data_IF_731163627511
#
_entry.id   IF_731163627511
#
_cell.length_a   1.000
_cell.length_b   1.000
_cell.length_c   1.000
_cell.angle_alpha   90.00
_cell.angle_beta   90.00
_cell.angle_gamma   90.00
#
_symmetry.space_group_name_H-M   'P 1'
#
loop_
_entity.id
_entity.type
_entity.pdbx_description
1 polymer ?
#
# COMPACT_ATOMS: atom_id res chain seq x y z
N UNK A 1 -20.81 1.33 18.93
CA UNK A 1 -21.32 2.58 19.79
C UNK A 1 -20.02 3.10 18.80
N UNK A 2 -20.34 4.80 18.78
CA UNK A 2 -21.14 5.48 18.23
C UNK A 2 -21.45 6.31 16.82
N UNK A 3 -22.63 6.33 16.57
CA UNK A 3 -22.70 6.93 15.16
C UNK A 3 -21.74 8.86 15.39
N UNK A 4 -20.29 8.37 14.79
CA UNK A 4 -19.98 10.02 14.69
C UNK A 4 -20.46 11.06 14.18
N UNK A 5 -21.22 12.18 14.55
CA UNK A 5 -22.03 13.31 13.55
C UNK A 5 -21.02 13.33 12.39
N UNK A 6 -21.44 13.64 11.34
CA UNK A 6 -20.25 14.34 10.18
C UNK A 6 -20.06 16.18 10.93
N UNK A 7 -21.26 16.38 11.60
CA UNK A 7 -20.98 17.87 12.28
C UNK A 7 -19.45 18.11 13.20
N UNK A 8 -19.04 16.73 13.58
CA UNK A 8 -18.35 16.93 15.08
C UNK A 8 -16.99 16.41 13.87
N UNK A 9 -16.63 15.49 13.29
CA UNK A 9 -15.34 15.30 12.55
C UNK A 9 -14.85 16.55 11.67
N UNK A 10 -13.52 16.91 12.10
CA UNK A 10 -12.75 17.94 11.42
C UNK A 10 -12.27 17.38 9.26
N UNK A 11 -12.62 16.08 9.73
CA UNK A 11 -11.92 15.49 8.44
C UNK A 11 -13.36 15.19 7.52
N UNK A 12 -14.69 15.08 7.93
CA UNK A 12 -15.58 15.30 7.11
C UNK A 12 -16.15 16.59 6.57
N UNK A 13 -15.96 17.61 7.30
CA UNK A 13 -15.69 18.72 6.18
C UNK A 13 -15.37 19.45 5.43
N UNK A 14 -15.84 20.66 4.63
CA UNK A 14 -15.34 21.39 3.85
C UNK A 14 -14.33 22.22 4.53
N UNK A 15 -13.53 22.71 4.41
CA UNK A 15 -12.43 23.29 5.05
C UNK A 15 -12.20 24.78 4.42
N UNK A 16 -12.33 25.37 4.86
CA UNK A 16 -12.09 26.73 4.95
C UNK A 16 -10.99 27.47 5.14
N UNK A 17 -10.09 27.30 5.61
CA UNK A 17 -8.29 27.30 5.67
C UNK A 17 -7.64 27.84 4.11
N UNK A 18 -6.39 28.72 4.39
CA UNK A 18 -5.95 28.72 3.10
C UNK A 18 -5.93 27.93 2.28
N UNK A 19 -6.20 28.09 0.84
CA UNK A 19 -6.17 26.81 -0.33
C UNK A 19 -6.54 25.69 0.27
N UNK A 20 -7.67 25.40 0.97
CA UNK A 20 -8.35 24.12 1.78
C UNK A 20 -7.14 23.19 2.13
N UNK A 21 -6.65 23.53 3.31
CA UNK A 21 -5.43 22.52 3.83
C UNK A 21 -5.88 22.41 4.63
N UNK A 22 -5.47 21.02 5.01
CA UNK A 22 -6.29 20.30 6.20
C UNK A 22 -5.66 20.75 7.49
N UNK A 23 -6.96 21.39 8.54
CA UNK A 23 -6.74 22.12 9.05
C UNK A 23 -6.00 21.16 10.89
N UNK A 24 -4.99 20.79 10.84
CA UNK A 24 -4.05 20.28 11.31
C UNK A 24 -3.71 20.42 12.80
N UNK A 25 -4.74 22.02 13.44
CA UNK A 25 -4.09 21.87 14.68
C UNK A 25 -5.37 21.20 15.26
N UNK A 26 -6.33 20.63 14.56
CA UNK A 26 -7.78 20.57 15.25
C UNK A 26 -7.99 18.98 15.06
N UNK A 27 -7.29 18.24 14.04
CA UNK A 27 -7.15 16.73 13.61
C UNK A 27 -6.32 16.16 14.84
N UNK A 28 -7.34 14.98 15.14
CA UNK A 28 -6.38 14.02 16.63
C UNK A 28 -6.45 13.03 15.79
N UNK A 29 -6.21 11.64 16.09
CA UNK A 29 -5.53 10.33 15.67
C UNK A 29 -7.08 9.46 15.87
N UNK A 30 -8.11 10.11 16.74
CA UNK A 30 -9.13 9.35 16.73
C UNK A 30 -10.37 9.74 15.77
N UNK A 31 -10.24 11.13 15.14
CA UNK A 31 -11.11 10.98 13.72
C UNK A 31 -10.75 10.07 12.86
N UNK A 32 -9.71 9.78 12.72
CA UNK A 32 -9.43 8.73 11.53
C UNK A 32 -10.09 7.54 10.98
N UNK A 33 -9.99 6.52 12.33
CA UNK A 33 -11.01 5.63 11.70
C UNK A 33 -12.47 5.93 11.59
N UNK A 34 -13.11 6.59 12.24
CA UNK A 34 -14.61 7.21 11.94
C UNK A 34 -14.78 7.72 10.28
N UNK A 35 -13.65 8.47 10.54
CA UNK A 35 -13.85 9.76 8.93
C UNK A 35 -13.51 8.87 7.76
N UNK A 36 -12.87 7.43 7.92
CA UNK A 36 -12.22 6.60 6.65
C UNK A 36 -13.25 5.97 6.86
N UNK A 37 -14.27 5.33 7.49
CA UNK A 37 -15.51 4.25 7.49
C UNK A 37 -16.54 5.21 6.83
N UNK A 38 -16.91 6.54 7.08
CA UNK A 38 -17.71 7.45 6.56
C UNK A 38 -17.56 7.36 5.11
N UNK A 39 -16.24 8.31 4.61
CA UNK A 39 -15.73 8.15 3.62
C UNK A 39 -15.68 7.55 2.38
N UNK A 40 -15.40 5.86 3.09
CA UNK A 40 -15.51 4.84 1.69
C UNK A 40 -16.91 4.19 1.50
N UNK A 41 -17.65 4.75 2.64
CA UNK A 41 -19.11 4.49 2.45
C UNK A 41 -19.74 5.52 1.72
N UNK A 42 -19.32 6.52 1.83
CA UNK A 42 -20.18 7.78 0.68
C UNK A 42 -19.70 7.63 -0.84
N UNK A 43 -18.14 7.09 -1.15
CA UNK A 43 -17.78 6.54 -2.60
C UNK A 43 -18.65 5.24 -2.93
N UNK A 44 -18.76 4.68 -2.14
CA UNK A 44 -19.56 3.33 -2.75
C UNK A 44 -20.74 4.00 -2.87
N UNK A 45 -21.75 4.70 -2.09
CA UNK A 45 -22.98 5.41 -2.49
C UNK A 45 -22.48 6.49 -3.86
N UNK A 46 -21.74 6.85 -3.81
CA UNK A 46 -21.83 7.74 -5.25
C UNK A 46 -21.34 6.83 -6.43
N UNK A 47 -20.65 5.84 -6.50
CA UNK A 47 -20.19 4.76 -7.37
C UNK A 47 -21.68 4.13 -7.62
N UNK A 48 -22.80 3.76 -6.64
CA UNK A 48 -23.96 3.09 -7.00
C UNK A 48 -24.96 4.45 -7.84
N UNK A 49 -24.72 5.49 -7.79
CA UNK A 49 -25.52 6.09 -8.42
C UNK A 49 -25.25 6.39 -10.13
N UNK A 50 -23.33 5.98 -10.66
CA UNK A 50 -22.81 5.82 -11.62
C UNK A 50 -23.73 4.22 -12.59
N UNK A 51 -23.76 3.47 -11.75
CA UNK A 51 -24.16 2.14 -11.97
C UNK A 51 -26.07 2.49 -12.15
N UNK A 52 -26.57 2.95 -11.05
CA UNK A 52 -28.10 2.75 -11.32
C UNK A 52 -28.43 4.33 -12.18
N UNK A 53 -27.35 4.73 -13.33
CA UNK A 53 -28.04 5.47 -14.36
C UNK A 53 -28.54 4.65 -15.61
N UNK A 54 -29.64 4.94 -15.80
CA UNK A 54 -30.71 4.45 -17.10
C UNK A 54 -30.52 5.07 -18.05
N UNK A 55 -29.56 5.98 -18.80
CA UNK A 55 -28.90 6.32 -19.81
C UNK A 55 -28.14 5.60 -20.53
N UNK A 56 -27.66 5.88 -21.42
CA UNK A 56 -26.73 4.67 -22.44
C UNK A 56 -25.08 5.27 -21.46
N UNK A 57 -24.20 4.55 -21.55
CA UNK A 57 -23.48 4.97 -20.77
C UNK A 57 -22.34 6.17 -22.00
N UNK A 58 -22.06 7.06 -21.35
CA UNK A 58 -21.01 7.95 -22.39
C UNK A 58 -19.65 8.38 -21.20
N UNK A 59 -18.92 9.33 -22.14
CA UNK A 59 -17.35 9.53 -21.34
C UNK A 59 -18.36 10.51 -19.44
N UNK A 60 -18.69 11.57 -19.91
CA UNK A 60 -19.42 12.27 -19.05
C UNK A 60 -20.43 11.29 -17.82
N UNK A 61 -21.27 10.75 -18.27
CA UNK A 61 -21.56 9.82 -17.05
C UNK A 61 -20.93 8.53 -16.72
N UNK A 62 -19.94 8.11 -17.05
CA UNK A 62 -19.48 7.49 -16.52
C UNK A 62 -18.10 7.41 -16.03
N UNK A 63 -17.43 7.76 -17.10
CA UNK A 63 -15.79 8.26 -16.62
C UNK A 63 -15.55 9.10 -16.05
N UNK A 64 -15.93 10.75 -16.35
CA UNK A 64 -15.81 11.99 -15.79
C UNK A 64 -16.45 11.92 -14.53
N UNK A 65 -17.99 11.07 -14.33
CA UNK A 65 -18.58 10.95 -12.90
C UNK A 65 -17.77 9.87 -12.17
N UNK A 66 -17.08 9.03 -12.60
CA UNK A 66 -16.20 8.51 -11.95
C UNK A 66 -15.06 8.71 -11.11
N UNK A 67 -14.05 10.09 -12.05
CA UNK A 67 -13.41 11.11 -11.17
C UNK A 67 -14.23 12.33 -10.84
N UNK A 68 -15.21 12.06 -9.91
CA UNK A 68 -15.85 13.13 -9.41
C UNK A 68 -16.34 12.63 -7.72
N UNK A 69 -16.39 11.08 -7.62
CA UNK A 69 -16.58 9.94 -6.76
C UNK A 69 -15.29 10.27 -5.73
N UNK A 70 -15.27 10.31 -4.54
CA UNK A 70 -14.21 9.41 -3.70
C UNK A 70 -13.80 10.69 -2.88
N UNK A 71 -14.14 12.29 -3.33
CA UNK A 71 -13.31 13.45 -2.92
C UNK A 71 -13.10 13.43 -1.04
N UNK A 72 -13.96 13.07 -0.63
CA UNK A 72 -14.04 13.17 1.14
C UNK A 72 -13.19 11.99 1.48
N UNK A 73 -12.72 11.41 0.85
CA UNK A 73 -12.06 9.84 1.10
C UNK A 73 -10.47 10.13 0.40
N UNK A 74 -10.33 11.02 -0.29
CA UNK A 74 -8.91 11.83 -0.66
C UNK A 74 -8.83 12.56 0.16
N UNK A 75 -9.15 13.45 1.01
CA UNK A 75 -9.43 14.18 1.95
C UNK A 75 -9.08 12.97 3.07
N UNK A 76 -9.58 12.61 3.73
CA UNK A 76 -9.08 11.98 4.10
C UNK A 76 -7.57 10.95 4.29
N UNK A 77 -7.93 10.58 3.74
CA UNK A 77 -6.21 9.33 3.08
C UNK A 77 -5.28 10.56 2.52
N UNK A 78 -5.24 11.65 2.22
CA UNK A 78 -4.37 12.05 2.33
C UNK A 78 -3.59 13.23 3.22
N UNK A 79 -4.76 13.41 3.95
CA UNK A 79 -4.55 14.06 5.48
C UNK A 79 -3.49 13.43 6.31
N UNK A 80 -4.12 12.08 6.51
CA UNK A 80 -3.36 10.79 7.18
C UNK A 80 -2.24 10.11 6.75
N UNK A 81 -1.91 10.00 5.62
CA UNK A 81 -0.61 9.80 5.09
C UNK A 81 0.65 10.87 4.91
N UNK A 82 -0.11 12.05 5.25
CA UNK A 82 0.79 12.91 5.22
C UNK A 82 1.17 13.29 6.55
N UNK A 83 0.31 12.69 7.87
CA UNK A 83 1.09 13.05 9.16
C UNK A 83 1.50 11.67 9.54
N UNK A 84 1.00 10.84 9.07
CA UNK A 84 1.68 9.54 9.13
C UNK A 84 3.45 9.17 8.34
N UNK A 85 3.19 9.75 7.40
CA UNK A 85 4.80 9.97 6.50
C UNK A 85 5.86 10.99 7.33
N UNK A 86 5.23 12.07 7.86
CA UNK A 86 6.05 13.17 8.92
C UNK A 86 6.49 12.85 10.02
N UNK A 87 5.20 12.57 10.92
CA UNK A 87 5.39 12.06 12.14
C UNK A 87 4.79 10.88 12.66
N UNK A 88 5.40 9.77 12.93
CA UNK A 88 4.72 8.67 13.01
C UNK A 88 4.25 8.57 14.99
N UNK A 89 3.20 7.31 15.09
CA UNK A 89 3.24 7.08 16.38
C UNK A 89 2.73 5.62 16.56
N UNK A 90 2.84 5.03 17.83
CA UNK A 90 2.05 3.75 18.16
C UNK A 90 0.55 3.51 17.71
N UNK A 91 0.05 4.67 18.27
CA UNK A 91 -1.51 5.01 17.43
C UNK A 91 -1.76 5.45 15.74
N UNK A 92 -1.03 5.79 14.89
CA UNK A 92 -0.24 5.87 13.80
C UNK A 92 -0.19 4.85 12.86
N UNK A 93 0.33 4.09 13.43
CA UNK A 93 1.02 2.61 13.45
C UNK A 93 -0.11 2.00 13.24
N UNK A 94 -0.98 1.47 14.03
CA UNK A 94 -1.90 0.90 14.32
C UNK A 94 -3.34 1.15 13.37
N UNK A 95 -3.27 2.59 13.11
CA UNK A 95 -4.23 3.17 12.15
C UNK A 95 -3.79 2.73 10.76
N UNK A 96 -2.41 2.69 10.81
CA UNK A 96 -2.08 2.33 9.26
C UNK A 96 -2.53 0.67 8.61
N UNK A 97 -2.60 0.24 9.99
CA UNK A 97 -2.68 -1.74 9.26
C UNK A 97 -4.60 -1.17 9.00
N UNK A 98 -5.01 -0.01 9.84
CA UNK A 98 -6.70 -0.25 9.54
C UNK A 98 -6.88 0.45 8.28
N UNK A 99 -5.85 1.44 7.61
CA UNK A 99 -6.17 1.65 6.48
C UNK A 99 -6.08 0.59 5.76
N UNK A 100 -5.07 0.14 5.11
CA UNK A 100 -4.64 -0.75 4.34
C UNK A 100 -5.82 -2.01 4.16
N UNK A 101 -6.32 -2.24 5.52
CA UNK A 101 -6.92 -2.80 5.55
C UNK A 101 -8.89 -2.50 4.93
N UNK A 102 -9.25 -1.47 4.72
CA UNK A 102 -10.12 -0.87 4.84
C UNK A 102 -9.99 -0.36 3.49
N UNK A 103 -9.27 0.52 2.73
CA UNK A 103 -9.31 0.74 1.51
C UNK A 103 -8.85 -0.77 0.58
N UNK A 104 -8.16 -2.04 1.17
CA UNK A 104 -8.32 -2.93 0.39
C UNK A 104 -9.73 -3.29 -0.08
N UNK A 105 -10.43 -3.19 1.28
CA UNK A 105 -11.68 -3.79 0.66
C UNK A 105 -12.80 -3.16 -0.56
N UNK A 106 -12.33 -1.83 0.18
CA UNK A 106 -13.42 -0.56 -0.52
C UNK A 106 -12.42 -0.92 -1.76
N UNK A 107 -11.37 -0.80 -2.72
CA UNK A 107 -11.01 -0.92 -3.77
C UNK A 107 -11.56 -2.59 -4.68
N UNK A 108 -11.75 -3.50 -3.52
CA UNK A 108 -12.28 -4.28 -3.87
C UNK A 108 -13.43 -4.71 -4.84
N UNK A 109 -14.03 -3.64 -3.75
CA UNK A 109 -15.27 -3.33 -4.16
C UNK A 109 -15.89 -2.79 -5.37
N UNK A 110 -14.88 -1.88 -6.02
CA UNK A 110 -14.91 -1.10 -7.01
C UNK A 110 -14.73 -1.57 -8.14
N UNK A 111 -13.46 -2.70 -8.14
CA UNK A 111 -13.16 -3.20 -9.27
C UNK A 111 -13.45 -4.17 -9.75
N UNK A 112 -14.27 -4.98 -8.56
CA UNK A 112 -15.73 -6.46 -8.83
C UNK A 112 -16.30 -5.95 -8.88
N UNK A 113 -16.81 -4.87 -9.42
CA UNK A 113 -18.20 -4.07 -9.77
C UNK A 113 -18.70 -4.16 -11.11
N UNK A 114 -19.33 -5.37 -11.73
CA UNK A 114 -19.34 -5.82 -12.79
C UNK A 114 -20.21 -4.68 -13.67
N UNK A 115 -21.11 -4.32 -12.91
CA UNK A 115 -22.08 -3.03 -13.67
C UNK A 115 -21.51 -2.13 -14.04
N UNK A 116 -20.26 -1.42 -13.17
CA UNK A 116 -19.48 -0.74 -13.32
C UNK A 116 -18.17 -0.32 -14.18
N UNK A 117 -18.09 -1.81 -14.39
CA UNK A 117 -16.93 -2.29 -15.45
C UNK A 117 -17.83 -2.51 -16.88
N UNK A 118 -19.06 -3.06 -17.03
CA UNK A 118 -19.79 -2.95 -18.27
C UNK A 118 -20.41 -1.62 -18.86
N UNK A 119 -20.41 -0.73 -17.61
CA UNK A 119 -20.80 0.73 -18.47
C UNK A 119 -19.35 1.34 -18.93
N UNK A 120 -18.19 1.22 -18.22
CA UNK A 120 -16.24 1.83 -18.45
C UNK A 120 -16.82 0.48 -19.98
N UNK A 121 -16.53 0.02 -20.37
CA UNK A 121 -16.36 -1.29 -21.09
C UNK A 121 -17.16 -0.74 -22.41
N UNK A 122 -18.63 -0.54 -22.06
CA UNK A 122 -18.86 -0.23 -23.92
C UNK A 122 -18.96 1.27 -23.98
N UNK A 123 -18.53 2.61 -23.06
CA UNK A 123 -17.97 3.45 -23.48
C UNK A 123 -16.92 3.42 -24.53
N UNK A 124 -16.02 2.58 -24.03
CA UNK A 124 -14.98 1.90 -25.18
C UNK A 124 -15.17 1.19 -26.62
N UNK A 125 -16.15 0.40 -26.42
CA UNK A 125 -16.71 -0.38 -27.63
C UNK A 125 -17.64 0.39 -28.81
N UNK A 126 -18.01 1.60 -27.89
CA UNK A 126 -18.96 2.01 -28.99
C UNK A 126 -18.03 3.60 -29.86
N UNK A 127 -18.93 3.74 -31.24
CA UNK A 127 -18.78 4.52 -31.98
C UNK A 127 -18.39 6.01 -31.41
N UNK A 128 -18.62 6.36 -29.89
CA UNK A 128 -18.24 7.27 -29.07
C UNK A 128 -16.99 7.81 -28.78
N UNK A 129 -16.13 7.50 -29.07
CA UNK A 129 -14.84 7.11 -29.45
C UNK A 129 -14.80 8.60 -30.06
N UNK A 130 -14.94 8.77 -31.06
CA UNK A 130 -14.97 9.98 -32.14
C UNK A 130 -15.19 11.33 -31.63
N UNK A 131 -15.99 11.14 -30.50
CA UNK A 131 -16.15 13.09 -30.14
C UNK A 131 -15.11 12.69 -28.79
N UNK A 132 -14.20 11.87 -28.38
CA UNK A 132 -13.25 12.63 -27.20
C UNK A 132 -12.03 13.09 -28.04
N UNK A 133 -11.73 14.23 -26.88
CA UNK A 133 -10.22 14.68 -26.90
C UNK A 133 -9.12 13.43 -26.38
N UNK A 134 -8.12 13.98 -26.94
CA UNK A 134 -7.10 12.81 -26.76
C UNK A 134 -6.86 12.47 -25.25
N UNK A 135 -6.81 13.39 -24.64
CA UNK A 135 -6.95 13.31 -22.96
C UNK A 135 -7.98 12.51 -22.51
N UNK A 136 -9.47 12.62 -22.97
CA UNK A 136 -10.49 11.93 -22.60
C UNK A 136 -10.18 10.21 -22.87
N UNK A 137 -9.64 10.08 -24.15
CA UNK A 137 -9.41 8.84 -24.82
C UNK A 137 -8.71 8.71 -23.87
N UNK A 138 -7.65 9.08 -23.29
CA UNK A 138 -6.11 8.42 -22.98
C UNK A 138 -6.63 8.24 -21.18
N UNK A 139 -7.61 8.73 -20.79
CA UNK A 139 -7.93 8.32 -19.21
C UNK A 139 -9.17 7.39 -19.13
N UNK A 140 -10.01 7.09 -20.39
CA UNK A 140 -10.92 6.00 -20.51
C UNK A 140 -9.65 4.86 -20.74
N UNK A 141 -8.74 4.92 -21.75
CA UNK A 141 -8.01 3.78 -21.62
C UNK A 141 -7.10 3.11 -20.39
N UNK A 142 -6.72 4.29 -19.88
CA UNK A 142 -6.06 3.97 -18.17
C UNK A 142 -7.54 3.08 -17.46
N UNK A 143 -8.31 3.86 -17.37
CA UNK A 143 -9.34 3.14 -16.23
C UNK A 143 -9.53 2.21 -16.86
N UNK A 144 -10.06 1.66 -18.03
CA UNK A 144 -10.49 0.19 -18.51
C UNK A 144 -9.62 -1.01 -18.72
N UNK A 145 -8.04 -0.38 -19.02
CA UNK A 145 -7.07 -1.19 -18.58
C UNK A 145 -6.98 -1.64 -16.84
N UNK A 146 -7.03 -0.65 -15.95
CA UNK A 146 -7.32 -1.15 -14.55
C UNK A 146 -7.71 -1.90 -14.20
N UNK A 147 -9.13 -1.83 -14.60
CA UNK A 147 -10.60 -2.80 -14.41
C UNK A 147 -9.99 -4.39 -14.67
N UNK A 148 -9.56 -4.31 -16.15
CA UNK A 148 -9.10 -5.20 -17.08
C UNK A 148 -8.47 -6.32 -15.84
N UNK A 149 -7.27 -5.35 -15.65
CA UNK A 149 -6.23 -5.70 -15.09
C UNK A 149 -6.40 -6.12 -13.66
N UNK A 150 -7.72 -5.44 -13.01
CA UNK A 150 -8.00 -6.31 -11.95
C UNK A 150 -9.07 -7.47 -12.05
N UNK A 151 -9.20 -8.05 -12.88
CA UNK A 151 -10.05 -8.97 -13.08
C UNK A 151 -11.39 -8.79 -13.35
N UNK A 152 -12.00 -7.94 -14.09
CA UNK A 152 -12.95 -7.09 -13.61
C UNK A 152 -13.51 -7.98 -15.28
N UNK A 153 -13.04 -8.30 -15.97
CA UNK A 153 -13.75 -8.69 -17.20
C UNK A 153 -13.40 -10.51 -17.32
N UNK A 154 -13.02 -11.00 -16.11
CA UNK A 154 -12.65 -12.24 -16.17
C UNK A 154 -14.16 -12.82 -15.63
N UNK A 155 -14.85 -14.18 -16.09
CA UNK A 155 -15.92 -14.87 -16.41
C UNK A 155 -15.94 -15.99 -15.75
N UNK A 156 -17.07 -16.45 -15.01
CA UNK A 156 -17.27 -17.90 -14.35
C UNK A 156 -15.55 -18.49 -13.33
N UNK A 157 -15.63 -19.62 -13.93
CA UNK A 157 -14.15 -20.22 -12.98
C UNK A 157 -12.92 -19.23 -12.90
N UNK A 158 -12.61 -18.59 -14.38
CA UNK A 158 -11.50 -17.68 -14.57
C UNK A 158 -11.73 -16.50 -13.10
N UNK A 159 -12.86 -15.92 -13.14
CA UNK A 159 -12.86 -15.03 -12.10
C UNK A 159 -12.82 -15.45 -10.42
N UNK A 160 -13.46 -16.30 -9.93
CA UNK A 160 -13.27 -16.86 -9.01
C UNK A 160 -11.93 -17.71 -8.22
N UNK A 161 -10.64 -18.28 -9.04
CA UNK A 161 -9.66 -18.42 -9.74
C UNK A 161 -8.54 -17.33 -9.61
N UNK A 162 -9.09 -16.15 -9.70
CA UNK A 162 -8.08 -14.93 -9.57
C UNK A 162 -8.14 -14.72 -8.24
N UNK A 163 -10.04 -14.23 -7.67
CA UNK A 163 -10.15 -13.79 -6.73
C UNK A 163 -9.28 -14.21 -5.44
N UNK A 164 -9.30 -16.05 -5.52
CA UNK A 164 -8.76 -16.88 -4.62
C UNK A 164 -7.02 -16.10 -4.34
N UNK A 165 -6.57 -15.98 -5.71
CA UNK A 165 -5.00 -15.88 -5.78
C UNK A 165 -5.05 -14.30 -5.50
N UNK A 166 -5.70 -13.08 -5.77
CA UNK A 166 -5.28 -12.05 -5.57
C UNK A 166 -5.56 -12.24 -4.06
N UNK A 167 -6.24 -13.13 -3.11
CA UNK A 167 -6.39 -12.70 -1.56
C UNK A 167 -5.38 -13.29 -0.97
N UNK A 168 -5.15 -14.65 -1.77
CA UNK A 168 -3.86 -15.49 -1.06
C UNK A 168 -2.77 -14.58 -1.13
N UNK A 169 -2.25 -13.64 -2.72
CA UNK A 169 -0.92 -12.55 -2.56
C UNK A 169 -0.73 -12.05 -1.83
N UNK A 170 -2.70 -11.15 -1.43
CA UNK A 170 -2.29 -10.28 -0.36
C UNK A 170 -2.18 -10.67 1.16
N UNK A 171 -2.85 -12.20 1.55
CA UNK A 171 -2.28 -12.76 2.52
C UNK A 171 -0.57 -12.93 3.08
N UNK A 172 -0.24 -13.01 1.95
CA UNK A 172 1.38 -13.56 1.66
C UNK A 172 2.05 -12.41 1.68
N UNK A 173 1.52 -11.40 1.30
CA UNK A 173 2.27 -9.82 1.34
C UNK A 173 2.43 -9.44 2.72
N UNK A 174 1.16 -9.61 3.64
CA UNK A 174 1.09 -9.03 4.36
C UNK A 174 2.04 -9.76 5.79
N UNK A 175 2.06 -11.45 6.01
CA UNK A 175 3.21 -11.94 6.18
C UNK A 175 4.27 -12.10 6.10
N UNK A 176 4.65 -11.15 5.21
CA UNK A 176 6.30 -11.74 4.98
C UNK A 176 6.54 -9.68 5.15
N UNK A 177 5.79 -9.21 5.13
CA UNK A 177 6.38 -7.76 5.71
C UNK A 177 6.22 -8.28 7.48
N UNK A 178 5.14 -8.38 7.75
CA UNK A 178 5.09 -8.74 9.46
C UNK A 178 6.51 -9.54 9.72
N UNK A 179 6.70 -10.83 9.15
CA UNK A 179 7.84 -11.52 9.66
C UNK A 179 9.09 -10.60 9.39
N UNK A 180 9.44 -10.02 7.92
CA UNK A 180 10.67 -9.20 8.24
C UNK A 180 10.90 -7.91 9.52
N UNK A 181 9.46 -7.21 9.70
CA UNK A 181 9.74 -6.55 10.52
C UNK A 181 9.57 -7.31 12.14
N UNK A 182 9.08 -8.48 12.52
CA UNK A 182 9.39 -9.33 13.67
C UNK A 182 11.36 -9.35 14.05
N UNK A 183 11.48 -9.71 12.55
CA UNK A 183 13.00 -10.34 13.19
C UNK A 183 14.03 -8.94 12.81
N UNK A 184 13.34 -7.15 12.34
CA UNK A 184 14.06 -6.32 12.63
C UNK A 184 13.97 -5.45 14.07
N UNK A 185 12.71 -6.07 14.79
CA UNK A 185 12.55 -5.95 15.91
C UNK A 185 13.01 -6.43 17.06
N UNK A 186 12.80 -7.65 17.14
CA UNK A 186 13.46 -8.79 18.30
C UNK A 186 15.29 -9.12 18.21
N UNK A 187 15.58 -8.72 16.77
CA UNK A 187 16.88 -9.34 17.26
C UNK A 187 17.67 -7.67 17.41
N UNK A 188 18.34 -8.00 18.34
CA UNK A 188 19.86 -6.42 19.01
C UNK A 188 20.93 -7.31 19.69
N UNK A 189 21.90 -6.36 19.78
CA UNK A 189 23.41 -6.92 19.90
C UNK A 189 24.11 -5.94 20.88
N UNK A 190 24.09 -6.19 21.77
CA UNK A 190 24.41 -5.43 23.28
C UNK A 190 25.90 -4.72 22.79
N UNK A 191 26.56 -3.60 23.20
CA UNK A 191 27.88 -3.29 22.40
C UNK A 191 28.39 -2.98 23.60
N UNK A 192 29.53 -3.22 24.23
CA UNK A 192 30.40 -3.12 25.77
C UNK A 192 31.42 -1.91 25.19
N UNK A 193 31.62 -1.19 26.33
CA UNK A 193 32.30 0.12 25.80
C UNK A 193 33.61 0.05 25.04
N UNK A 194 34.42 -1.14 24.89
CA UNK A 194 35.58 -1.18 24.26
C UNK A 194 35.14 -1.67 22.54
N UNK A 195 33.60 -1.87 22.18
CA UNK A 195 33.40 -1.96 21.27
C UNK A 195 32.92 -0.49 20.65
N UNK A 196 32.85 0.56 21.25
CA UNK A 196 32.24 1.63 20.86
C UNK A 196 33.32 2.76 20.64
N UNK A 197 34.54 2.27 21.08
CA UNK A 197 36.42 3.31 21.32
C UNK A 197 36.20 3.56 19.44
N UNK A 198 35.92 2.34 18.68
CA UNK A 198 36.39 2.78 17.39
C UNK A 198 35.53 3.23 16.34
N UNK A 199 34.33 3.64 17.08
CA UNK A 199 33.13 3.99 16.43
C UNK A 199 33.26 5.74 16.28
N UNK A 200 32.09 6.05 15.34
CA UNK A 200 32.22 7.36 15.44
C UNK A 200 30.94 8.16 16.22
N UNK A 201 31.59 8.88 16.38
CA UNK A 201 30.72 9.57 17.87
C UNK A 201 29.72 10.03 17.97
N UNK A 202 29.11 10.05 16.41
CA UNK A 202 27.45 10.30 16.00
C UNK A 202 26.65 9.01 15.94
N UNK A 203 27.47 7.47 15.70
CA UNK A 203 26.80 6.69 15.81
C UNK A 203 27.21 6.10 17.15
N UNK A 204 27.86 6.73 17.70
CA UNK A 204 27.98 5.79 18.93
C UNK A 204 26.55 6.47 20.31
N UNK A 205 26.30 7.51 19.49
CA UNK A 205 24.74 8.54 20.35
C UNK A 205 23.80 7.65 19.80
N UNK A 206 23.77 7.23 18.29
CA UNK A 206 22.77 6.83 18.08
C UNK A 206 22.15 5.27 18.42
N UNK A 207 23.54 4.62 18.52
CA UNK A 207 23.61 3.05 19.62
C UNK A 207 22.84 3.28 20.96
N UNK A 208 23.21 4.53 21.43
CA UNK A 208 22.38 4.43 22.86
C UNK A 208 21.40 4.86 22.82
N UNK A 209 21.08 5.73 22.09
CA UNK A 209 20.00 6.38 21.93
C UNK A 209 18.80 4.80 21.80
N UNK A 210 18.94 4.25 20.84
CA UNK A 210 18.36 2.75 20.54
C UNK A 210 18.35 1.68 21.67
N UNK A 211 19.31 1.71 22.80
CA UNK A 211 19.12 1.20 23.82
C UNK A 211 18.20 1.59 24.44
N UNK A 212 18.45 2.96 24.51
CA UNK A 212 17.15 3.62 26.19
C UNK A 212 15.95 3.39 25.40
N UNK A 213 15.82 3.59 23.68
CA UNK A 213 14.50 3.58 23.36
C UNK A 213 13.73 1.58 23.69
N UNK A 214 14.93 0.96 24.27
CA UNK A 214 14.23 -0.49 24.35
C UNK A 214 14.26 -0.57 25.68
N UNK A 215 14.17 -0.05 26.66
CA UNK A 215 14.76 0.21 27.84
C UNK A 215 16.04 -0.52 28.48
N UNK A 216 17.06 -0.62 27.63
CA UNK A 216 18.50 -1.07 27.81
C UNK A 216 19.45 -0.01 28.14
N UNK A 217 19.86 -0.37 29.35
CA UNK A 217 21.23 0.93 29.81
C UNK A 217 22.30 0.43 29.47
N UNK A 218 22.20 0.36 27.87
CA UNK A 218 24.05 -0.11 27.16
C UNK A 218 23.48 0.25 25.77
N UNK A 219 24.76 0.58 25.15
CA UNK A 219 24.65 0.65 23.43
C UNK A 219 24.08 -0.54 22.69
N UNK A 220 23.09 -0.28 21.98
CA UNK A 220 22.30 -1.52 21.43
C UNK A 220 22.78 -1.41 19.73
N UNK A 221 23.48 -2.54 18.77
CA UNK A 221 23.02 -2.33 17.37
C UNK A 221 21.63 -2.98 17.30
N UNK A 222 20.93 -2.50 16.41
CA UNK A 222 19.61 -2.97 15.38
C UNK A 222 20.12 -3.34 14.28
N UNK A 223 19.21 -4.08 12.87
CA UNK A 223 18.96 -4.28 12.11
C UNK A 223 18.08 -2.93 11.18
N UNK A 224 18.23 -1.85 12.08
CA UNK A 224 17.88 -0.67 11.48
C UNK A 224 18.94 0.05 9.98
N UNK A 225 18.46 0.32 8.80
CA UNK A 225 19.30 0.69 7.88
C UNK A 225 20.37 2.22 8.47
N UNK A 226 19.55 2.79 9.48
CA UNK A 226 20.62 4.07 9.96
C UNK A 226 21.76 3.76 11.00
N UNK A 227 21.48 2.40 11.43
CA UNK A 227 22.54 1.86 12.31
C UNK A 227 23.32 0.59 11.75
N UNK A 228 23.05 -0.37 11.43
CA UNK A 228 23.54 -1.61 10.67
C UNK A 228 24.89 -1.29 9.75
N UNK A 229 24.04 -0.13 8.76
CA UNK A 229 25.47 0.14 7.92
C UNK A 229 26.58 1.32 8.00
N UNK A 230 26.28 2.13 8.63
CA UNK A 230 27.27 2.65 9.55
C UNK A 230 28.17 1.57 10.50
N UNK A 231 27.14 0.96 11.07
CA UNK A 231 28.58 0.01 11.90
C UNK A 231 29.12 -1.24 11.31
N UNK A 232 28.35 -1.58 10.07
CA UNK A 232 29.57 -2.31 9.31
C UNK A 232 30.29 -2.15 8.44
N UNK A 233 30.50 -0.17 8.22
CA UNK A 233 31.15 0.63 7.69
C UNK A 233 32.19 0.89 8.49
N UNK A 234 32.14 1.31 9.96
CA UNK A 234 32.81 1.86 11.07
C UNK A 234 33.65 0.66 12.10
N UNK A 235 32.80 -0.32 12.14
CA UNK A 235 33.26 -1.01 13.28
C UNK A 235 34.75 -1.73 12.84
N UNK A 236 35.86 -1.68 13.37
CA UNK A 236 36.81 -2.42 13.07
C UNK A 236 36.53 -3.98 13.40
N UNK A 237 36.11 -4.20 14.26
CA UNK A 237 36.37 -5.80 14.82
C UNK A 237 35.24 -6.63 13.72
N UNK A 238 36.05 -7.57 13.39
CA UNK A 238 35.77 -8.37 12.12
C UNK A 238 34.72 -9.66 13.18
N UNK A 239 34.75 -9.95 13.94
CA UNK A 239 33.55 -10.99 14.59
C UNK A 239 32.32 -10.06 14.91
N UNK A 240 32.52 -8.95 15.24
CA UNK A 240 31.08 -7.81 15.40
C UNK A 240 30.63 -7.78 14.09
N UNK A 241 31.20 -7.38 13.25
CA UNK A 241 30.54 -7.07 12.13
C UNK A 241 29.90 -8.33 11.52
N UNK A 242 30.81 -9.45 11.50
CA UNK A 242 30.14 -11.10 11.38
C UNK A 242 29.03 -11.31 11.41
N UNK A 243 28.60 -11.36 12.98
CA UNK A 243 27.08 -11.36 13.39
C UNK A 243 26.51 -10.15 13.49
N UNK A 244 27.02 -9.16 12.96
CA UNK A 244 25.58 -7.71 12.31
C UNK A 244 25.22 -8.00 11.09
N UNK A 245 26.40 -8.64 10.22
CA UNK A 245 26.02 -9.09 8.85
C UNK A 245 24.81 -10.09 8.17
N UNK A 246 25.46 -11.55 9.29
CA UNK A 246 24.57 -12.95 9.33
C UNK A 246 23.31 -12.16 9.62
N UNK A 247 22.94 -11.31 10.64
CA UNK A 247 21.71 -11.08 11.40
C UNK A 247 20.44 -10.33 10.55
N UNK A 248 21.67 -9.22 9.81
CA UNK A 248 21.14 -8.38 8.59
C UNK A 248 20.57 -8.99 7.15
N UNK A 249 21.39 -10.28 6.75
CA UNK A 249 21.10 -10.62 5.17
C UNK A 249 20.34 -11.87 5.81
N UNK A 250 20.13 -12.00 6.85
CA UNK A 250 18.99 -13.69 7.16
C UNK A 250 17.58 -13.05 7.47
N UNK A 251 17.46 -12.01 7.69
CA UNK A 251 16.09 -11.01 7.61
C UNK A 251 15.01 -12.06 7.24
N UNK A 252 14.24 -12.39 7.47
CA UNK A 252 12.82 -13.25 6.82
C UNK A 252 13.40 -14.80 6.00
N UNK A 253 14.84 -14.98 6.54
CA UNK A 253 15.65 -16.23 6.13
C UNK A 253 15.17 -16.74 7.05
N UNK A 254 15.41 -16.91 8.66
CA UNK A 254 14.97 -17.45 9.69
C UNK A 254 14.60 -18.66 9.20
N UNK A 255 14.91 -19.72 10.31
CA UNK A 255 13.95 -20.87 10.50
C UNK A 255 12.96 -20.95 11.34
N UNK A 256 11.89 -21.57 11.35
CA UNK A 256 10.37 -21.61 11.55
C UNK A 256 9.25 -20.78 10.84
N UNK A 257 8.19 -20.22 11.80
CA UNK A 257 6.88 -19.28 11.43
C UNK A 257 7.69 -17.96 10.25
N UNK A 258 8.57 -17.30 10.31
CA UNK A 258 8.96 -16.67 9.81
C UNK A 258 9.77 -16.63 9.06
N UNK A 259 9.76 -17.38 8.18
CA UNK A 259 10.31 -17.95 6.78
C UNK A 259 9.51 -17.70 5.27
N UNK A 260 10.50 -16.13 5.07
CA UNK A 260 9.37 -15.75 4.18
C UNK A 260 10.25 -16.59 2.62
N UNK A 261 11.41 -17.51 2.38
CA UNK A 261 11.56 -18.03 1.45
C UNK A 261 10.53 -18.91 0.82
N UNK A 262 9.61 -19.57 2.02
CA UNK A 262 8.44 -20.25 1.30
C UNK A 262 7.18 -19.45 1.00
N UNK A 263 6.89 -18.49 1.58
CA UNK A 263 6.20 -17.12 1.00
C UNK A 263 6.89 -16.57 -0.32
N UNK A 264 7.82 -16.57 -0.79
CA UNK A 264 8.37 -16.20 -1.58
C UNK A 264 7.93 -16.90 -3.21
N UNK A 265 8.42 -18.51 -3.14
CA UNK A 265 8.06 -19.68 -3.49
C UNK A 265 6.57 -19.39 -4.01
N UNK A 266 5.64 -19.15 -3.04
CA UNK A 266 4.22 -19.54 -3.04
C UNK A 266 3.80 -18.23 -3.69
N UNK A 267 4.06 -16.98 -3.86
CA UNK A 267 3.85 -15.57 -4.42
C UNK A 267 4.47 -15.94 -5.68
N UNK A 268 5.69 -16.44 -6.19
CA UNK A 268 6.16 -16.64 -7.53
C UNK A 268 5.10 -17.45 -8.15
N UNK A 269 4.40 -18.75 -7.39
CA UNK A 269 3.77 -19.60 -8.50
C UNK A 269 2.68 -18.94 -8.62
N UNK A 270 1.62 -18.25 -7.51
CA UNK A 270 0.27 -17.51 -7.95
C UNK A 270 0.42 -16.16 -8.57
N UNK A 271 1.28 -15.58 -8.69
CA UNK A 271 1.91 -14.40 -9.65
C UNK A 271 1.98 -15.17 -11.29
N UNK A 272 2.42 -15.99 -11.46
CA UNK A 272 3.13 -16.93 -12.73
C UNK A 272 1.27 -17.29 -13.07
N UNK A 273 0.37 -17.80 -12.13
CA UNK A 273 -1.04 -18.05 -12.60
C UNK A 273 -2.22 -17.05 -12.58
N UNK A 274 -2.04 -15.85 -11.99
CA UNK A 274 -2.64 -14.70 -11.95
C UNK A 274 -2.34 -14.27 -13.74
N UNK A 275 -1.03 -14.27 -13.89
CA UNK A 275 -0.95 -13.41 -14.79
C UNK A 275 -1.31 -14.45 -16.49
N UNK A 276 -1.08 -15.87 -16.23
CA UNK A 276 -2.01 -16.80 -17.13
C UNK A 276 -4.01 -16.74 -17.11
N UNK A 277 -4.30 -16.25 -16.24
CA UNK A 277 -5.18 -15.94 -16.15
C UNK A 277 -6.03 -15.07 -16.78
N UNK A 278 -4.84 -13.81 -16.41
CA UNK A 278 -5.34 -12.31 -17.20
C UNK A 278 -4.96 -12.35 -18.87
N UNK A 279 -4.44 -13.61 -19.15
CA UNK A 279 -3.59 -13.39 -20.28
C UNK A 279 -2.27 -13.17 -21.10
N UNK A 280 -1.63 -13.09 -19.58
CA UNK A 280 -0.12 -12.66 -20.02
C UNK A 280 0.55 -13.73 -20.02
N UNK A 281 1.88 -13.76 -20.57
CA UNK A 281 2.49 -14.73 -20.94
C UNK A 281 3.52 -15.17 -19.68
N UNK A 282 3.73 -13.85 -18.94
CA UNK A 282 4.27 -13.87 -17.73
C UNK A 282 4.09 -13.13 -16.41
N UNK A 283 4.12 -13.19 -15.15
CA UNK A 283 4.23 -12.17 -14.61
C UNK A 283 4.84 -10.57 -14.96
N UNK A 284 6.27 -10.64 -15.55
CA UNK A 284 7.39 -9.96 -15.98
C UNK A 284 6.08 -9.30 -16.96
N UNK A 285 5.35 -9.33 -18.17
CA UNK A 285 4.49 -9.01 -19.10
C UNK A 285 3.75 -8.91 -18.87
N UNK A 286 3.00 -9.04 -17.29
CA UNK A 286 1.64 -8.10 -16.74
C UNK A 286 2.64 -6.93 -16.23
N UNK A 287 3.48 -7.28 -15.22
CA UNK A 287 3.83 -5.74 -14.45
C UNK A 287 4.12 -4.45 -15.52
N UNK A 288 4.89 -4.79 -16.83
CA UNK A 288 5.80 -4.28 -17.97
C UNK A 288 4.80 -3.47 -18.41
N UNK A 289 3.29 -4.22 -18.77
CA UNK A 289 3.08 -3.70 -19.84
C UNK A 289 2.21 -2.03 -19.61
N UNK A 290 2.37 -1.66 -18.00
CA UNK A 290 1.88 -0.34 -17.50
C UNK A 290 3.10 0.46 -17.86
N UNK A 291 3.92 -0.11 -17.58
CA UNK A 291 5.84 0.56 -17.75
C UNK A 291 6.38 1.27 -18.81
N UNK A 292 7.15 1.82 -19.19
CA UNK A 292 7.49 2.14 -20.40
C UNK A 292 8.53 1.57 -20.97
N UNK A 293 8.92 0.23 -20.59
CA UNK A 293 9.84 -0.45 -21.44
C UNK A 293 8.55 -1.83 -21.86
N UNK A 294 7.22 -1.43 -21.58
CA UNK A 294 6.42 -2.13 -22.51
C UNK A 294 6.30 -3.79 -21.96
N UNK A 295 7.42 -4.53 -22.05
CA UNK A 295 7.77 -6.10 -22.16
C UNK A 295 8.86 -5.92 -21.37
N UNK A 296 9.63 -7.07 -21.00
CA UNK A 296 10.52 -7.68 -20.59
C UNK A 296 12.09 -7.73 -21.18
N UNK A 297 11.61 -8.20 -22.74
CA UNK A 297 12.29 -7.98 -24.15
C UNK A 297 13.10 -6.40 -23.97
N UNK A 298 12.61 -5.66 -23.53
CA UNK A 298 13.17 -4.18 -23.59
C UNK A 298 13.81 -4.03 -22.38
N UNK A 299 13.99 -4.68 -21.20
CA UNK A 299 14.46 -4.66 -19.85
C UNK A 299 15.84 -5.27 -20.11
N UNK A 300 16.18 -6.75 -20.73
CA UNK A 300 16.88 -7.45 -20.34
C UNK A 300 18.56 -6.75 -21.18
#
# INVERSE_FOLDING_TARGET
>A
MGKTDKSLNPLLRTWETPHNIAPFSIINDEHFEPALEIACAETLIEIEQITANNHAPTFENTIEALFTTGQLLDQVISTFYTIAGAHTNEKRDQLLLVFSTKLSDHNTKIYSNTELFERIDSVLETKKLQNLNNEQARVLMLVHRNFVRSGAALKGENREKFQTITRKLAEIGTRFSQNLLSDERDWFMKLDNKNLETLPSFLVQALNQAGKDRGINQAVLTLSRSLITPFLQFCSDRALREVAYVAWTKRGANEGERNNVKLAHETLKLRAQMAKILGYASYSHYKLDTEMASSPENVD
#
